data_IF_982865916691
#
_entry.id   IF_982865916691
#
_cell.length_a   1.000
_cell.length_b   1.000
_cell.length_c   1.000
_cell.angle_alpha   90.00
_cell.angle_beta   90.00
_cell.angle_gamma   90.00
#
_symmetry.space_group_name_H-M   'P 1'
#
loop_
_entity.id
_entity.type
_entity.pdbx_description
1 polymer ?
#
# COMPACT_ATOMS: atom_id res chain seq x y z
N UNK A 1 -31.27 28.20 25.23
CA UNK A 1 -30.70 27.60 24.35
C UNK A 1 -30.89 27.34 23.12
N UNK A 2 -30.08 27.98 22.12
CA UNK A 2 -31.17 27.61 20.47
C UNK A 2 -30.91 25.72 20.04
N UNK A 3 -32.03 25.44 19.90
CA UNK A 3 -31.94 24.31 19.01
C UNK A 3 -30.96 23.65 18.10
N UNK A 4 -30.50 23.16 17.59
CA UNK A 4 -29.56 22.95 16.32
C UNK A 4 -29.88 22.45 15.37
N UNK A 5 -31.50 23.13 14.99
CA UNK A 5 -32.10 22.53 13.63
C UNK A 5 -31.99 23.96 12.83
N UNK A 6 -31.26 24.95 13.15
CA UNK A 6 -31.06 26.39 11.94
C UNK A 6 -29.99 26.15 10.90
N UNK A 7 -28.71 25.26 10.91
CA UNK A 7 -28.28 25.28 9.89
C UNK A 7 -28.28 24.03 8.32
N UNK A 8 -28.28 24.91 7.64
CA UNK A 8 -28.23 24.68 6.29
C UNK A 8 -27.51 23.70 5.55
N UNK A 9 -26.82 22.92 6.59
CA UNK A 9 -25.73 21.90 6.25
C UNK A 9 -26.08 20.54 6.41
N UNK A 10 -25.74 19.33 5.92
CA UNK A 10 -25.61 17.78 6.60
C UNK A 10 -24.66 17.28 6.11
N UNK A 11 -24.05 16.29 7.43
CA UNK A 11 -22.79 15.77 7.45
C UNK A 11 -22.81 14.72 6.46
N UNK A 12 -21.73 14.52 5.61
CA UNK A 12 -21.78 13.39 4.59
C UNK A 12 -20.53 12.48 5.07
N UNK A 13 -19.56 12.79 5.83
CA UNK A 13 -18.60 11.70 6.46
C UNK A 13 -18.25 12.41 7.80
N UNK A 14 -17.84 11.32 8.63
CA UNK A 14 -17.64 11.46 10.08
C UNK A 14 -16.42 10.66 10.60
N UNK A 15 -15.48 10.99 11.34
CA UNK A 15 -14.36 10.38 11.67
C UNK A 15 -13.36 10.65 13.05
N UNK A 16 -13.28 10.28 13.75
CA UNK A 16 -11.89 10.61 14.77
C UNK A 16 -10.87 9.29 14.73
N UNK A 17 -10.35 9.58 15.85
CA UNK A 17 -9.68 8.30 16.26
C UNK A 17 -7.53 8.46 16.63
N UNK A 18 -7.34 7.82 16.42
CA UNK A 18 -5.37 8.13 16.65
C UNK A 18 -4.91 7.28 15.31
N UNK A 19 -3.40 8.39 15.06
CA UNK A 19 -3.08 7.96 14.09
C UNK A 19 -0.89 8.11 14.84
N UNK A 20 -0.65 7.14 14.16
CA UNK A 20 1.48 6.94 14.10
C UNK A 20 0.82 6.42 15.26
N UNK A 21 0.53 5.20 15.71
CA UNK A 21 0.68 4.06 17.35
C UNK A 21 1.59 3.38 17.16
N UNK A 22 2.89 3.40 17.21
CA UNK A 22 4.19 2.57 16.86
C UNK A 22 3.82 1.44 17.93
N UNK A 23 4.30 0.04 17.70
CA UNK A 23 4.25 -1.41 18.11
C UNK A 23 5.33 -2.34 18.26
N UNK A 24 6.37 -2.21 18.20
CA UNK A 24 6.86 -3.64 18.55
C UNK A 24 6.65 -4.86 18.85
N UNK A 25 6.14 -6.02 18.60
CA UNK A 25 5.95 -6.71 19.11
C UNK A 25 7.03 -7.88 19.08
N UNK A 26 7.85 -8.58 20.36
CA UNK A 26 8.58 -9.46 19.72
C UNK A 26 8.05 -10.85 21.01
N UNK A 27 8.15 -12.29 20.15
CA UNK A 27 8.00 -13.45 20.45
C UNK A 27 9.30 -14.09 20.94
N UNK A 28 9.65 -14.65 22.11
CA UNK A 28 10.71 -15.61 22.02
C UNK A 28 10.75 -16.74 22.19
N UNK A 29 11.01 -17.63 21.13
CA UNK A 29 11.53 -18.93 21.60
C UNK A 29 12.85 -19.48 22.38
N UNK A 30 12.68 -19.51 23.10
CA UNK A 30 14.44 -20.00 23.41
C UNK A 30 15.55 -18.71 23.09
N UNK A 31 16.79 -18.91 22.39
CA UNK A 31 17.29 -18.16 22.13
C UNK A 31 16.97 -17.41 20.69
N UNK A 32 16.05 -17.81 20.01
CA UNK A 32 15.60 -17.20 18.97
C UNK A 32 13.83 -17.01 18.94
N UNK A 33 14.40 -15.03 18.36
CA UNK A 33 13.58 -14.01 18.53
C UNK A 33 12.40 -13.85 17.25
N UNK A 34 11.06 -13.51 17.46
CA UNK A 34 10.50 -12.97 16.07
C UNK A 34 9.63 -11.56 16.48
N UNK A 35 10.54 -10.55 15.21
CA UNK A 35 9.68 -9.54 15.91
C UNK A 35 8.98 -9.08 14.56
N UNK A 36 7.92 -8.16 14.99
CA UNK A 36 6.87 -7.17 14.27
C UNK A 36 6.81 -6.19 14.88
N UNK A 37 7.55 -5.02 13.74
CA UNK A 37 7.13 -3.78 14.40
C UNK A 37 6.28 -2.91 13.23
N UNK A 38 4.85 -2.13 13.70
CA UNK A 38 3.88 -1.75 13.01
C UNK A 38 3.46 -0.29 13.56
N UNK A 39 2.85 0.41 12.45
CA UNK A 39 2.35 1.96 12.66
C UNK A 39 1.13 1.48 12.29
N UNK A 40 0.23 2.11 13.45
CA UNK A 40 -1.31 2.12 12.90
C UNK A 40 -2.02 3.48 13.17
N UNK A 41 -2.96 3.55 12.09
CA UNK A 41 -3.76 4.78 12.27
C UNK A 41 -5.16 3.78 12.67
N UNK A 42 -6.17 4.50 13.18
CA UNK A 42 -7.70 3.61 13.88
C UNK A 42 -8.16 4.93 13.76
N UNK A 43 -9.81 4.99 13.08
CA UNK A 43 -10.64 5.62 12.81
C UNK A 43 -11.68 5.15 12.67
N UNK A 44 -12.97 6.44 13.80
CA UNK A 44 -14.22 5.18 14.36
C UNK A 44 -15.41 5.96 13.87
N UNK A 45 -16.18 5.71 13.52
CA UNK A 45 -17.75 6.43 13.30
C UNK A 45 -18.79 6.50 13.94
N UNK A 46 -19.19 7.29 14.82
CA UNK A 46 -20.27 6.81 15.54
C UNK A 46 -21.74 7.07 15.40
N UNK A 47 -22.53 6.79 16.02
CA UNK A 47 -23.94 6.86 15.52
C UNK A 47 -24.55 8.55 15.73
N UNK A 48 -23.81 8.84 17.20
CA UNK A 48 -24.57 10.30 17.52
C UNK A 48 -23.60 11.52 16.51
N UNK A 49 -23.93 12.51 17.05
CA UNK A 49 -23.79 13.81 16.17
C UNK A 49 -23.35 14.76 17.51
N UNK A 50 -23.86 14.22 18.62
CA UNK A 50 -23.38 15.78 19.38
C UNK A 50 -22.41 16.32 19.71
N UNK A 51 -21.42 15.46 20.01
CA UNK A 51 -19.82 15.96 19.94
C UNK A 51 -19.50 16.81 18.65
N UNK A 52 -19.88 17.21 17.64
CA UNK A 52 -20.17 17.97 16.73
C UNK A 52 -21.02 19.09 16.86
N UNK A 53 -22.41 18.63 17.18
CA UNK A 53 -23.34 19.73 17.12
C UNK A 53 -23.21 20.61 18.49
N UNK A 54 -23.15 19.89 19.55
CA UNK A 54 -23.20 20.49 21.02
C UNK A 54 -22.00 20.38 22.21
N UNK A 55 -20.99 20.07 21.65
CA UNK A 55 -19.43 19.82 21.72
C UNK A 55 -19.78 18.34 23.28
N UNK A 56 -20.83 17.40 22.87
CA UNK A 56 -21.20 16.78 24.11
C UNK A 56 -20.67 15.41 23.91
N UNK A 57 -19.09 15.51 24.71
CA UNK A 57 -18.36 14.18 24.44
C UNK A 57 -18.98 12.70 25.27
N UNK A 58 -19.82 12.35 25.71
CA UNK A 58 -20.19 11.76 26.61
C UNK A 58 -20.23 9.93 25.75
N UNK A 59 -20.40 9.98 24.50
CA UNK A 59 -20.45 8.97 23.57
C UNK A 59 -18.96 8.72 22.78
N UNK A 60 -17.72 9.90 23.19
CA UNK A 60 -16.36 9.82 22.55
C UNK A 60 -15.81 8.66 23.47
N UNK A 61 -15.32 7.43 22.97
CA UNK A 61 -14.19 6.76 23.16
C UNK A 61 -12.94 7.68 22.88
N UNK A 62 -12.05 8.56 24.39
CA UNK A 62 -10.99 9.01 24.35
C UNK A 62 -9.89 8.32 23.35
N UNK A 63 -9.16 9.32 22.40
CA UNK A 63 -8.66 9.07 21.65
C UNK A 63 -6.80 8.10 21.65
N UNK A 64 -6.82 8.17 23.63
CA UNK A 64 -5.59 7.92 24.02
C UNK A 64 -5.95 6.70 24.67
N UNK A 65 -7.73 6.38 24.60
CA UNK A 65 -8.10 4.62 25.07
C UNK A 65 -8.16 3.90 23.75
N UNK A 66 -8.21 4.57 22.49
CA UNK A 66 -7.97 3.84 21.27
C UNK A 66 -6.42 3.25 21.63
N UNK A 67 -5.53 4.13 21.06
CA UNK A 67 -3.93 4.23 21.52
C UNK A 67 -3.79 3.07 22.59
N UNK A 68 -4.44 3.09 23.84
CA UNK A 68 -4.23 2.26 24.53
C UNK A 68 -4.27 0.57 24.38
N UNK A 69 -6.18 0.37 23.76
CA UNK A 69 -6.87 -0.44 22.89
C UNK A 69 -5.68 -1.31 22.18
N UNK A 70 -4.90 -0.59 20.81
CA UNK A 70 -3.99 -1.32 20.15
C UNK A 70 -2.70 -1.87 21.09
N UNK A 71 -2.48 -1.41 21.81
CA UNK A 71 -1.23 -1.66 22.93
C UNK A 71 -1.99 -3.32 23.28
N UNK A 72 -2.93 -3.06 24.08
CA UNK A 72 -3.65 -4.16 24.62
C UNK A 72 -4.09 -5.12 24.01
N UNK A 73 -4.73 -5.25 22.88
CA UNK A 73 -4.87 -5.69 21.96
C UNK A 73 -3.02 -6.62 21.30
N UNK A 74 -2.70 -6.38 20.69
CA UNK A 74 -1.55 -6.46 20.34
C UNK A 74 -0.61 -7.55 21.35
N UNK A 75 -0.80 -7.32 23.03
CA UNK A 75 -0.57 -7.90 24.33
C UNK A 75 -1.28 -9.30 24.51
N UNK A 76 -2.55 -9.00 23.89
CA UNK A 76 -3.64 -9.96 24.30
C UNK A 76 -3.46 -10.98 23.23
N UNK A 77 -3.66 -11.05 22.16
CA UNK A 77 -3.93 -11.66 20.53
C UNK A 77 -2.34 -12.30 19.85
N UNK A 78 -0.85 -11.29 20.16
CA UNK A 78 -0.22 -11.34 19.11
C UNK A 78 -0.16 -10.37 18.05
N UNK A 79 0.28 -10.22 17.28
CA UNK A 79 0.68 -9.98 16.15
C UNK A 79 1.15 -10.80 14.91
N UNK A 80 0.14 -11.92 14.49
CA UNK A 80 0.94 -12.71 13.40
C UNK A 80 1.58 -11.50 11.71
N UNK A 81 0.11 -11.31 11.49
CA UNK A 81 0.11 -9.97 10.39
C UNK A 81 -0.66 -8.82 10.71
N UNK A 82 -0.37 -7.72 9.73
CA UNK A 82 -0.88 -6.70 10.21
C UNK A 82 -2.17 -6.49 9.91
N UNK A 83 -2.84 -7.39 8.65
CA UNK A 83 -4.13 -7.38 8.14
C UNK A 83 -4.78 -8.26 9.48
N UNK A 84 -4.34 -9.08 10.09
CA UNK A 84 -5.50 -10.03 11.17
C UNK A 84 -5.44 -9.20 12.16
N UNK A 85 -4.27 -8.16 12.49
CA UNK A 85 -4.26 -7.66 13.90
C UNK A 85 -4.96 -6.04 13.13
N UNK A 86 -5.50 -6.02 12.40
CA UNK A 86 -6.26 -4.94 11.85
C UNK A 86 -7.74 -5.17 12.24
N UNK A 87 -8.31 -5.96 11.68
CA UNK A 87 -9.73 -7.34 12.11
C UNK A 87 -9.79 -7.23 13.44
N UNK A 88 -8.75 -7.50 14.10
CA UNK A 88 -9.02 -7.42 15.60
C UNK A 88 -8.95 -6.19 16.21
N UNK A 89 -8.74 -5.75 16.02
CA UNK A 89 -9.06 -3.75 16.30
C UNK A 89 -10.18 -3.57 15.47
N UNK A 90 -10.52 -3.86 14.34
CA UNK A 90 -12.11 -3.41 14.19
C UNK A 90 -13.37 -4.00 14.82
N UNK A 91 -13.15 -5.50 14.81
CA UNK A 91 -13.98 -6.33 15.90
C UNK A 91 -14.48 -5.91 16.92
N UNK A 92 -12.82 -5.73 18.06
CA UNK A 92 -13.04 -4.90 18.90
C UNK A 92 -14.05 -3.66 19.04
N UNK A 93 -13.86 -2.71 18.51
CA UNK A 93 -14.72 -1.57 18.51
C UNK A 93 -15.82 -1.94 18.49
N UNK A 94 -16.07 -2.47 17.20
CA UNK A 94 -17.76 -2.82 16.69
C UNK A 94 -18.32 -3.74 17.95
N UNK A 95 -17.33 -4.84 18.33
CA UNK A 95 -18.34 -5.47 19.75
C UNK A 95 -18.38 -4.58 21.13
N UNK A 96 -17.78 -4.18 21.35
CA UNK A 96 -17.38 -3.43 22.82
C UNK A 96 -18.27 -1.92 23.24
N UNK A 97 -18.84 -1.69 21.53
CA UNK A 97 -19.32 -0.31 22.00
C UNK A 97 -20.39 -0.46 20.63
N UNK A 98 -21.73 -0.24 21.55
CA UNK A 98 -23.24 -0.32 20.32
C UNK A 98 -23.09 1.07 19.48
N UNK A 99 -22.43 1.97 20.20
CA UNK A 99 -22.83 3.03 19.22
C UNK A 99 -21.71 3.57 18.27
N UNK A 100 -21.02 2.23 17.77
CA UNK A 100 -19.95 2.69 16.91
C UNK A 100 -20.35 2.01 15.46
N UNK A 101 -20.26 2.88 14.38
CA UNK A 101 -20.77 2.53 13.51
C UNK A 101 -20.03 1.87 12.29
N UNK A 102 -18.82 2.17 12.25
CA UNK A 102 -17.91 2.42 11.57
C UNK A 102 -16.37 2.37 12.32
N UNK A 103 -15.58 1.00 11.84
CA UNK A 103 -14.21 1.54 12.21
C UNK A 103 -13.38 0.94 11.16
N UNK A 104 -12.80 1.75 11.19
CA UNK A 104 -11.37 2.24 9.90
C UNK A 104 -9.86 2.07 10.65
N UNK A 105 -9.23 1.25 10.15
CA UNK A 105 -7.69 0.41 10.39
C UNK A 105 -6.96 0.28 9.45
N UNK A 106 -5.37 1.30 9.64
CA UNK A 106 -4.75 1.37 8.31
C UNK A 106 -3.50 1.25 9.39
N UNK A 107 -2.31 0.21 8.35
CA UNK A 107 -1.51 -0.44 8.77
C UNK A 107 0.06 -0.28 7.97
N UNK A 108 1.43 -0.14 8.70
CA UNK A 108 2.16 -0.08 7.46
C UNK A 108 3.16 -1.26 8.50
N UNK A 109 4.06 -1.95 8.19
CA UNK A 109 4.72 -2.61 8.32
C UNK A 109 6.57 -2.30 8.47
N UNK A 110 7.01 -2.10 9.11
CA UNK A 110 8.35 -1.84 9.48
C UNK A 110 9.07 -2.69 8.57
N UNK A 111 9.93 -2.61 7.58
CA UNK A 111 10.40 -3.59 6.74
C UNK A 111 12.04 -4.06 7.31
N UNK A 112 11.61 -4.91 9.06
CA UNK A 112 13.08 -5.02 9.22
C UNK A 112 13.16 -6.58 9.01
N UNK A 113 14.15 -6.97 8.23
CA UNK A 113 14.91 -8.07 7.55
C UNK A 113 15.95 -8.72 8.70
N UNK A 114 15.53 -10.32 9.05
CA UNK A 114 16.34 -11.21 9.93
C UNK A 114 17.91 -11.23 8.78
N UNK A 115 19.05 -10.57 10.06
CA UNK A 115 20.59 -10.63 9.85
C UNK A 115 20.72 -12.57 8.96
N UNK A 116 21.08 -12.00 7.96
CA UNK A 116 21.25 -13.70 7.12
C UNK A 116 23.26 -13.88 6.86
N UNK A 117 23.73 -14.55 7.01
CA UNK A 117 24.94 -15.01 6.50
C UNK A 117 25.21 -16.37 5.57
N UNK A 118 25.28 -16.34 4.37
CA UNK A 118 25.59 -18.12 3.76
C UNK A 118 24.58 -18.85 4.25
N UNK A 119 23.55 -18.03 4.24
CA UNK A 119 22.34 -19.05 4.12
C UNK A 119 22.29 -19.30 5.84
N UNK A 120 22.48 -18.60 6.34
CA UNK A 120 22.03 -18.99 8.04
C UNK A 120 21.71 -17.73 8.60
N UNK A 121 20.54 -17.68 9.53
CA UNK A 121 19.60 -16.94 9.84
C UNK A 121 20.29 -16.03 11.35
N UNK A 122 20.18 -15.14 11.69
CA UNK A 122 20.69 -14.90 12.83
C UNK A 122 19.36 -14.85 13.85
N UNK A 123 19.24 -15.66 15.05
CA UNK A 123 18.52 -15.90 15.97
C UNK A 123 17.97 -14.65 16.74
N UNK A 124 18.16 -13.45 16.49
CA UNK A 124 17.58 -12.42 16.74
C UNK A 124 18.20 -10.97 16.96
N UNK A 125 18.76 -10.76 15.58
CA UNK A 125 19.52 -9.99 14.92
C UNK A 125 18.44 -9.53 13.75
N UNK A 126 18.46 -7.78 13.03
CA UNK A 126 17.67 -7.47 12.26
C UNK A 126 17.43 -6.51 11.67
N UNK A 127 17.89 -6.30 10.34
CA UNK A 127 18.59 -4.80 9.38
C UNK A 127 17.08 -4.28 9.16
N UNK A 128 17.41 -3.04 8.91
CA UNK A 128 16.34 -2.45 8.34
C UNK A 128 16.02 -2.24 6.91
N UNK A 129 15.61 -2.74 6.02
CA UNK A 129 15.78 -3.40 4.77
C UNK A 129 14.30 -3.06 3.80
N UNK A 130 14.42 -1.66 3.20
CA UNK A 130 12.89 -0.77 2.41
C UNK A 130 12.98 -1.27 1.11
N UNK A 131 13.25 -2.28 0.77
CA UNK A 131 13.02 -2.63 -0.22
C UNK A 131 11.85 -2.71 -1.09
N UNK A 132 11.06 -3.03 -0.04
CA UNK A 132 9.48 -2.51 -0.71
C UNK A 132 8.51 -2.49 1.14
N UNK A 133 7.74 -1.63 1.60
CA UNK A 133 7.05 -1.30 2.47
C UNK A 133 5.76 -2.28 2.53
N UNK A 134 5.36 -2.92 3.17
CA UNK A 134 3.91 -3.92 3.26
C UNK A 134 2.93 -2.37 3.77
N UNK A 135 1.66 -2.47 3.74
CA UNK A 135 0.77 -1.97 4.17
C UNK A 135 -0.36 -2.54 3.94
N UNK A 136 -1.60 -2.45 4.70
CA UNK A 136 -2.90 -2.84 4.89
C UNK A 136 -3.80 -1.80 5.20
N UNK A 137 -5.21 -2.09 4.67
CA UNK A 137 -6.47 -0.67 5.28
C UNK A 137 -7.25 -1.92 5.11
N UNK A 138 -7.80 -1.64 6.50
CA UNK A 138 -9.55 -2.73 6.81
C UNK A 138 -10.32 -1.74 7.22
N UNK A 139 -11.71 -2.04 6.93
CA UNK A 139 -12.58 -1.38 6.95
C UNK A 139 -13.69 -2.14 7.07
N UNK A 140 -14.78 -1.85 8.15
CA UNK A 140 -16.06 -2.59 8.83
C UNK A 140 -17.04 -1.93 9.08
N UNK A 141 -18.03 -1.77 8.51
CA UNK A 141 -19.47 -1.17 9.15
C UNK A 141 -19.69 -1.91 10.29
N UNK A 142 -20.58 -1.85 11.09
CA UNK A 142 -21.59 -1.99 12.12
C UNK A 142 -22.43 -3.14 11.38
N UNK A 143 -22.39 -4.28 12.21
CA UNK A 143 -22.68 -6.16 10.93
C UNK A 143 -22.65 -6.06 9.69
N UNK A 144 -21.77 -5.48 9.60
CA UNK A 144 -21.23 -5.60 7.77
C UNK A 144 -20.15 -6.91 8.00
N UNK A 145 -19.48 -7.11 6.59
CA UNK A 145 -18.32 -7.94 6.33
C UNK A 145 -17.15 -7.11 5.92
N UNK A 146 -16.02 -7.50 6.58
CA UNK A 146 -14.93 -6.57 6.99
C UNK A 146 -14.37 -6.29 5.64
N UNK A 147 -13.91 -5.71 4.83
CA UNK A 147 -13.13 -4.96 3.84
C UNK A 147 -12.03 -5.11 3.91
N UNK A 148 -11.03 -6.14 3.68
CA UNK A 148 -9.33 -5.90 3.72
C UNK A 148 -8.84 -5.75 2.62
N UNK A 149 -7.87 -4.25 2.42
CA UNK A 149 -6.71 -4.28 1.65
C UNK A 149 -5.30 -4.56 1.52
N UNK A 150 -4.60 -5.37 1.02
CA UNK A 150 -3.24 -5.17 1.23
C UNK A 150 -2.31 -4.24 0.37
N UNK A 151 -1.11 -4.16 0.76
CA UNK A 151 -0.38 -3.58 -0.67
C UNK A 151 0.76 -3.13 -0.22
N UNK A 152 1.64 -2.46 -1.31
CA UNK A 152 3.31 -2.62 -1.56
C UNK A 152 2.89 -1.23 -1.85
N UNK A 153 4.24 -0.65 -1.42
CA UNK A 153 4.52 0.91 -1.39
C UNK A 153 5.77 0.85 -1.19
N UNK A 154 6.26 2.22 -1.81
CA UNK A 154 8.19 2.74 -1.19
C UNK A 154 8.89 1.67 -2.25
N UNK A 155 8.58 0.35 -3.27
CA UNK A 155 9.60 0.02 -3.97
C UNK A 155 10.25 0.59 -5.32
N UNK A 156 11.10 1.41 -4.92
CA UNK A 156 11.71 1.60 -6.19
C UNK A 156 12.66 0.70 -7.27
N UNK A 157 12.33 0.39 -8.50
CA UNK A 157 12.76 -0.24 -9.44
C UNK A 157 13.01 0.32 -10.22
N UNK A 158 14.50 -0.01 -11.40
CA UNK A 158 14.99 1.02 -12.25
C UNK A 158 15.43 -0.29 -12.90
N UNK A 159 15.33 -0.44 -14.46
CA UNK A 159 15.88 -0.95 -15.48
C UNK A 159 16.58 0.26 -16.64
N UNK A 160 17.51 -0.02 -16.93
CA UNK A 160 18.11 0.77 -17.96
C UNK A 160 18.05 0.42 -19.38
N UNK A 161 17.47 -0.07 -19.71
CA UNK A 161 16.84 -0.69 -21.21
C UNK A 161 15.16 -1.35 -21.08
N UNK A 162 15.26 -1.69 -22.14
CA UNK A 162 14.07 -2.93 -22.77
C UNK A 162 12.88 -1.63 -22.11
N UNK A 163 12.74 -0.57 -22.83
CA UNK A 163 11.99 0.16 -22.56
C UNK A 163 11.61 1.18 -23.75
N UNK A 164 10.66 0.88 -24.24
CA UNK A 164 10.44 2.50 -25.47
C UNK A 164 9.14 3.16 -24.84
N UNK A 165 9.22 4.08 -25.69
CA UNK A 165 7.62 5.06 -25.81
C UNK A 165 7.76 6.11 -27.39
N UNK A 166 7.06 5.19 -28.38
CA UNK A 166 6.74 5.22 -29.65
C UNK A 166 5.73 5.53 -29.97
N UNK A 167 5.03 6.03 -30.83
CA UNK A 167 3.67 6.20 -31.35
C UNK A 167 2.62 6.79 -30.57
N UNK A 168 3.08 8.05 -30.40
CA UNK A 168 2.61 8.81 -29.50
C UNK A 168 1.58 10.05 -30.49
N UNK A 169 0.69 10.22 -29.80
CA UNK A 169 -0.25 11.15 -30.63
C UNK A 169 1.16 13.12 -30.62
N UNK A 170 1.05 13.65 -31.75
CA UNK A 170 1.43 14.53 -31.76
C UNK A 170 0.60 15.87 -31.85
N UNK A 171 0.71 17.34 -30.60
CA UNK A 171 0.18 18.53 -30.90
C UNK A 171 1.40 19.83 -30.88
N UNK A 172 0.69 20.70 -30.94
CA UNK A 172 1.52 22.09 -30.37
C UNK A 172 2.63 22.15 -29.89
N UNK A 173 2.27 21.64 -28.70
CA UNK A 173 3.14 21.22 -27.62
C UNK A 173 4.07 20.04 -27.29
N UNK A 174 4.12 19.50 -28.57
CA UNK A 174 4.91 18.35 -28.38
C UNK A 174 6.07 18.28 -28.41
N UNK A 175 7.17 18.61 -27.48
CA UNK A 175 8.51 18.66 -27.91
C UNK A 175 9.54 16.98 -27.68
N UNK A 176 8.81 16.34 -27.22
CA UNK A 176 9.54 14.98 -26.56
C UNK A 176 9.58 13.92 -28.15
N UNK A 177 10.82 13.67 -28.22
CA UNK A 177 10.94 12.87 -29.25
C UNK A 177 10.97 11.55 -28.88
N UNK A 178 10.28 10.58 -29.61
CA UNK A 178 10.39 9.02 -29.96
C UNK A 178 11.16 8.65 -29.62
N UNK A 179 11.04 7.28 -28.63
CA UNK A 179 12.22 6.60 -28.22
C UNK A 179 12.15 4.91 -28.39
N UNK A 180 12.97 3.87 -28.93
CA UNK A 180 13.22 2.57 -28.83
C UNK A 180 13.83 1.95 -27.45
N UNK A 181 14.35 3.13 -27.05
CA UNK A 181 15.64 2.57 -25.22
C UNK A 181 15.40 3.36 -24.83
N UNK A 182 15.20 3.74 -23.38
CA UNK A 182 15.12 4.74 -22.29
C UNK A 182 15.36 3.72 -20.89
N UNK A 183 15.94 4.39 -19.86
CA UNK A 183 16.04 3.96 -18.79
C UNK A 183 14.34 4.17 -18.25
N UNK A 184 13.56 2.83 -17.41
CA UNK A 184 12.62 3.10 -16.69
C UNK A 184 13.23 3.00 -15.32
N UNK A 185 12.43 3.51 -14.57
CA UNK A 185 12.54 3.94 -12.84
C UNK A 185 11.13 4.56 -12.41
N UNK A 186 10.71 3.44 -11.22
CA UNK A 186 9.13 3.65 -10.84
C UNK A 186 9.43 3.41 -9.35
N UNK A 187 9.05 4.45 -8.70
CA UNK A 187 8.47 3.90 -6.89
C UNK A 187 7.29 3.24 -7.26
N UNK A 188 6.93 1.68 -6.95
CA UNK A 188 5.81 0.81 -6.73
C UNK A 188 4.70 1.17 -6.10
N UNK A 189 3.63 1.88 -6.07
CA UNK A 189 2.16 1.68 -5.12
C UNK A 189 1.52 0.26 -5.79
N UNK A 190 0.98 -0.39 -5.08
CA UNK A 190 0.26 -1.26 -5.77
C UNK A 190 -0.61 -1.65 -4.13
N UNK A 191 -2.30 -1.75 -4.57
CA UNK A 191 -3.23 -1.55 -3.20
C UNK A 191 -4.34 -3.07 -3.78
N UNK A 192 -4.73 -4.05 -3.16
CA UNK A 192 -5.45 -4.71 -3.75
C UNK A 192 -6.77 -5.35 -2.75
N UNK A 193 -7.73 -5.99 -2.99
CA UNK A 193 -9.50 -5.85 -2.06
C UNK A 193 -8.77 -7.53 -2.29
N UNK A 194 -9.15 -8.02 -1.18
CA UNK A 194 -9.52 -9.19 -1.15
C UNK A 194 -10.55 -9.55 -1.53
N UNK A 195 -11.27 -10.99 -1.31
CA UNK A 195 -12.68 -11.61 -1.52
C UNK A 195 -13.26 -12.15 -0.37
N UNK A 196 -13.00 -12.11 0.63
CA UNK A 196 -12.84 -12.65 1.47
C UNK A 196 -11.91 -11.75 2.93
N UNK A 197 -12.10 -12.40 4.26
CA UNK A 197 -11.63 -11.64 5.43
C UNK A 197 -10.86 -12.85 6.23
N UNK A 198 -11.17 -14.25 5.67
CA UNK A 198 -10.72 -14.96 6.82
C UNK A 198 -10.00 -16.49 5.67
N UNK A 199 -9.13 -17.11 6.48
CA UNK A 199 -8.44 -17.93 5.32
C UNK A 199 -7.33 -17.70 4.31
N UNK A 200 -6.80 -16.76 4.80
CA UNK A 200 -6.27 -16.29 3.49
C UNK A 200 -4.71 -16.31 4.20
N UNK A 201 -3.87 -17.01 3.55
CA UNK A 201 -2.13 -16.30 3.82
C UNK A 201 -1.97 -14.69 3.34
N UNK A 202 -1.84 -14.50 4.08
CA UNK A 202 -1.64 -12.80 3.62
C UNK A 202 -0.42 -12.53 3.22
N UNK A 203 0.68 -13.05 4.29
CA UNK A 203 2.30 -13.39 3.87
C UNK A 203 2.50 -13.88 2.79
N UNK A 204 1.95 -15.02 2.48
CA UNK A 204 2.44 -15.86 1.25
C UNK A 204 1.66 -14.69 -0.04
N UNK A 205 0.84 -14.11 -0.26
CA UNK A 205 -0.25 -13.37 -0.61
C UNK A 205 0.51 -11.94 -1.21
N UNK A 206 1.19 -11.27 0.10
CA UNK A 206 1.71 -10.13 -0.61
C UNK A 206 3.19 -10.10 -0.95
N UNK A 207 3.98 -11.43 -0.70
CA UNK A 207 4.84 -11.99 -1.25
C UNK A 207 4.63 -11.90 -3.02
N UNK A 208 3.86 -13.13 -3.11
CA UNK A 208 3.58 -13.61 -4.66
C UNK A 208 3.26 -12.28 -5.43
N UNK A 209 2.32 -10.97 -4.80
CA UNK A 209 2.05 -10.04 -5.75
C UNK A 209 3.21 -9.31 -5.74
N UNK A 210 4.30 -8.80 -4.73
CA UNK A 210 5.55 -8.02 -5.25
C UNK A 210 6.28 -8.98 -6.02
N UNK A 211 6.63 -10.31 -6.07
CA UNK A 211 7.59 -10.99 -7.09
C UNK A 211 6.55 -11.08 -8.27
N UNK A 212 5.12 -10.80 -8.26
CA UNK A 212 4.70 -10.80 -9.74
C UNK A 212 5.10 -8.92 -10.32
N UNK A 213 4.91 -8.52 -9.26
CA UNK A 213 5.58 -7.10 -9.70
C UNK A 213 6.78 -6.93 -10.14
N UNK A 214 7.82 -7.62 -9.57
CA UNK A 214 9.13 -7.26 -9.73
C UNK A 214 9.30 -7.92 -11.53
N UNK A 215 8.93 -9.48 -11.26
CA UNK A 215 9.13 -10.39 -12.63
C UNK A 215 8.70 -9.65 -13.81
N UNK A 216 7.20 -8.85 -13.61
CA UNK A 216 6.66 -8.12 -15.10
C UNK A 216 7.89 -6.84 -15.05
N UNK A 217 7.96 -5.88 -14.19
CA UNK A 217 8.95 -5.00 -14.06
C UNK A 217 10.38 -5.59 -15.27
N UNK A 218 10.70 -6.38 -14.62
CA UNK A 218 12.16 -6.95 -15.21
C UNK A 218 12.12 -7.82 -16.13
N UNK A 219 11.30 -8.71 -16.66
CA UNK A 219 11.28 -10.17 -17.68
C UNK A 219 12.97 -11.09 -16.92
N UNK A 220 12.81 -12.04 -17.94
CA UNK A 220 13.80 -13.19 -17.83
C UNK A 220 15.65 -12.61 -17.33
N UNK A 221 15.49 -13.16 -16.64
CA UNK A 221 16.70 -12.03 -15.82
C UNK A 221 18.23 -12.04 -16.46
N UNK A 222 18.21 -12.86 -17.89
CA UNK A 222 19.53 -12.72 -18.52
C UNK A 222 19.49 -11.94 -19.58
N UNK A 223 18.30 -11.34 -20.01
CA UNK A 223 17.94 -10.96 -21.19
C UNK A 223 16.62 -9.27 -21.25
N UNK A 224 15.97 -9.59 -20.40
CA UNK A 224 14.83 -8.84 -19.62
C UNK A 224 13.44 -8.91 -20.53
N UNK A 225 12.50 -8.06 -20.89
CA UNK A 225 11.48 -8.44 -21.19
C UNK A 225 11.10 -6.51 -21.82
N UNK A 226 11.13 -6.55 -23.02
CA UNK A 226 10.68 -5.30 -23.70
C UNK A 226 9.62 -4.69 -23.14
N UNK A 227 9.19 -3.14 -22.94
CA UNK A 227 7.86 -2.37 -22.19
C UNK A 227 7.91 -1.55 -23.36
N UNK A 228 6.55 -1.63 -24.31
CA UNK A 228 6.10 -0.38 -25.05
C UNK A 228 6.11 0.61 -24.54
N UNK A 229 5.18 0.80 -22.97
CA UNK A 229 4.71 1.46 -22.14
C UNK A 229 4.62 1.10 -21.05
N UNK A 230 4.16 2.19 -19.91
CA UNK A 230 4.19 1.87 -18.67
C UNK A 230 2.91 1.46 -18.34
N UNK A 231 1.65 1.86 -18.43
CA UNK A 231 0.61 1.30 -19.25
C UNK A 231 0.37 -0.18 -19.43
N UNK A 232 1.26 -0.37 -20.26
CA UNK A 232 1.20 -2.33 -20.91
C UNK A 232 1.19 -2.71 -19.60
N UNK A 233 3.11 -2.36 -18.96
CA UNK A 233 3.48 -3.34 -17.92
C UNK A 233 3.01 -3.39 -17.06
N UNK A 234 1.55 -2.13 -16.40
CA UNK A 234 0.88 -1.98 -15.23
C UNK A 234 -0.35 -2.79 -15.67
N UNK A 235 -0.72 -3.17 -16.42
CA UNK A 235 -2.25 -4.08 -16.87
C UNK A 235 -1.67 -5.40 -16.66
N UNK A 236 -0.60 -5.50 -17.27
CA UNK A 236 -0.09 -6.83 -17.27
C UNK A 236 0.15 -7.21 -16.07
N UNK A 237 0.73 -6.85 -15.20
CA UNK A 237 1.21 -6.99 -13.82
C UNK A 237 -0.68 -7.46 -12.97
N UNK A 238 -1.44 -6.28 -13.37
CA UNK A 238 -2.51 -6.92 -12.86
C UNK A 238 -3.32 -7.96 -13.19
N UNK A 239 -3.18 -8.39 -14.38
CA UNK A 239 -3.65 -9.20 -14.97
C UNK A 239 -3.08 -10.60 -14.31
N UNK A 240 -1.82 -10.64 -14.36
CA UNK A 240 -0.78 -11.86 -13.65
C UNK A 240 -1.25 -11.91 -12.05
N UNK A 241 -1.57 -10.96 -11.62
CA UNK A 241 -1.49 -11.12 -9.79
C UNK A 241 -3.07 -12.08 -9.63
N UNK A 242 -4.14 -11.18 -10.75
CA UNK A 242 -5.51 -12.08 -10.49
C UNK A 242 -5.70 -13.15 -11.08
N UNK A 243 -4.25 -13.76 -12.18
CA UNK A 243 -4.40 -15.35 -11.97
C UNK A 243 -3.45 -16.26 -10.84
N UNK A 244 -2.48 -15.73 -10.59
CA UNK A 244 -1.85 -16.03 -9.64
C UNK A 244 -2.50 -16.37 -8.07
N UNK A 245 -3.11 -15.12 -7.51
CA UNK A 245 -4.04 -15.10 -6.10
C UNK A 245 -5.19 -14.95 -6.77
N UNK A 246 -6.05 -16.28 -6.70
CA UNK A 246 -7.90 -16.17 -6.31
C UNK A 246 -8.43 -15.25 -5.55
N UNK A 247 -7.91 -15.25 -4.04
CA UNK A 247 -8.11 -14.46 -3.07
C UNK A 247 -8.43 -12.53 -3.82
N UNK A 248 -7.72 -12.93 -4.49
CA UNK A 248 -7.31 -10.87 -4.62
C UNK A 248 -9.17 -10.49 -6.00
N UNK A 249 -9.25 -9.82 -5.31
CA UNK A 249 -10.82 -9.77 -6.37
C UNK A 249 -10.35 -8.02 -7.28
N UNK A 250 -9.95 -6.90 -6.60
CA UNK A 250 -9.63 -5.91 -7.34
C UNK A 250 -8.28 -6.17 -6.80
N UNK A 251 -7.42 -5.00 -8.14
CA UNK A 251 -6.03 -4.28 -7.82
C UNK A 251 -5.59 -3.26 -8.07
N UNK A 252 -5.29 -1.77 -7.57
CA UNK A 252 -4.93 -0.81 -7.85
C UNK A 252 -2.90 -1.08 -7.73
N UNK A 253 -2.87 -0.02 -8.85
CA UNK A 253 -1.35 0.03 -9.19
C UNK A 253 -0.94 1.43 -9.48
N UNK A 254 -0.43 2.00 -9.02
CA UNK A 254 0.07 3.55 -9.34
C UNK A 254 2.12 3.23 -9.87
N UNK A 255 2.35 3.94 -10.99
CA UNK A 255 3.25 3.97 -11.71
C UNK A 255 3.95 4.72 -12.00
N UNK A 256 4.75 5.97 -10.81
CA UNK A 256 5.52 7.11 -11.00
C UNK A 256 6.48 7.01 -12.57
N UNK A 257 6.42 7.62 -13.30
CA UNK A 257 8.01 7.51 -14.06
C UNK A 257 8.85 8.48 -13.54
N UNK A 258 9.54 7.95 -12.90
CA UNK A 258 11.06 8.78 -12.87
C UNK A 258 11.94 9.31 -13.66
N UNK A 259 12.32 10.28 -13.74
CA UNK A 259 13.05 10.60 -15.39
C UNK A 259 14.73 10.40 -14.93
N UNK A 260 15.44 9.65 -15.92
CA UNK A 260 16.58 9.81 -15.90
C UNK A 260 16.99 10.24 -17.36
N UNK A 261 16.99 11.28 -17.76
CA UNK A 261 17.48 12.22 -18.95
C UNK A 261 18.66 12.25 -19.33
N UNK A 262 19.07 11.76 -20.52
CA UNK A 262 20.76 11.76 -21.13
C UNK A 262 20.60 13.48 -21.27
N UNK A 263 22.02 13.87 -20.36
CA UNK A 263 22.25 15.18 -20.55
C UNK A 263 23.38 15.29 -21.93
N UNK A 264 22.58 16.56 -22.45
CA UNK A 264 23.15 17.39 -23.65
C UNK A 264 24.69 17.94 -23.21
N UNK A 265 25.53 17.58 -24.06
CA UNK A 265 26.97 18.15 -23.82
C UNK A 265 27.64 18.46 -24.79
N UNK A 266 26.72 18.99 -25.89
CA UNK A 266 27.22 19.19 -27.03
C UNK A 266 27.74 20.38 -26.66
N UNK A 267 27.18 21.74 -26.30
CA UNK A 267 27.93 22.84 -25.83
C UNK A 267 29.22 22.86 -25.37
N UNK A 268 29.50 21.82 -24.39
CA UNK A 268 30.85 21.27 -24.56
C UNK A 268 32.02 20.44 -25.55
N UNK A 269 31.36 20.69 -26.55
CA UNK A 269 31.95 19.80 -27.59
C UNK A 269 32.37 18.32 -27.09
N UNK A 270 31.17 17.65 -26.52
CA UNK A 270 31.51 16.18 -26.07
C UNK A 270 30.31 15.60 -26.58
N UNK A 271 30.10 14.16 -26.60
CA UNK A 271 29.03 13.52 -27.27
C UNK A 271 28.46 12.32 -25.94
N UNK A 272 27.92 12.67 -25.43
CA UNK A 272 27.35 11.10 -24.82
C UNK A 272 25.62 10.83 -25.04
N UNK A 273 26.74 9.50 -25.23
CA UNK A 273 25.55 8.16 -25.99
C UNK A 273 24.72 7.69 -24.86
N UNK A 274 23.94 8.10 -24.07
CA UNK A 274 23.26 7.62 -23.06
C UNK A 274 24.03 6.72 -21.77
N UNK A 275 25.10 7.49 -21.65
CA UNK A 275 26.09 6.81 -20.60
C UNK A 275 26.18 8.24 -19.25
N UNK A 276 25.63 8.86 -19.61
CA UNK A 276 25.45 10.13 -18.32
C UNK A 276 24.54 10.91 -18.15
N UNK A 277 23.26 10.39 -17.39
CA UNK A 277 21.92 10.47 -17.10
C UNK A 277 21.64 11.48 -16.05
N UNK A 278 20.75 12.57 -15.99
CA UNK A 278 20.43 13.12 -14.82
C UNK A 278 18.94 12.58 -14.11
N UNK A 279 19.01 12.41 -13.07
CA UNK A 279 18.18 12.05 -12.31
C UNK A 279 17.07 13.25 -11.57
N UNK A 280 16.17 13.65 -12.13
CA UNK A 280 15.52 14.09 -12.16
C UNK A 280 14.21 13.87 -10.79
N UNK A 281 14.20 14.87 -9.88
CA UNK A 281 13.28 14.34 -8.99
C UNK A 281 11.67 14.75 -8.98
N UNK A 282 11.57 15.79 -9.66
CA UNK A 282 10.34 16.27 -10.56
C UNK A 282 10.57 17.31 -11.89
N UNK A 283 9.71 17.35 -12.53
CA UNK A 283 8.38 16.50 -12.72
C UNK A 283 8.34 15.38 -12.89
N UNK A 284 7.15 14.16 -12.28
CA UNK A 284 7.45 12.54 -12.67
C UNK A 284 6.09 12.69 -13.56
N UNK A 285 5.78 11.40 -14.78
CA UNK A 285 4.82 10.98 -14.86
C UNK A 285 3.85 10.39 -14.01
N UNK A 286 2.56 10.63 -14.51
CA UNK A 286 2.32 9.58 -13.21
C UNK A 286 1.15 8.31 -13.59
N UNK A 287 1.30 7.10 -14.28
CA UNK A 287 0.08 5.60 -14.49
C UNK A 287 -0.18 5.29 -13.55
N UNK A 288 -1.34 5.40 -13.91
CA UNK A 288 -2.35 4.38 -12.49
C UNK A 288 -3.47 3.56 -13.18
N UNK A 289 -4.02 2.68 -12.46
CA UNK A 289 -4.71 1.92 -13.06
C UNK A 289 -5.57 0.86 -11.78
N UNK A 290 -7.18 0.53 -12.43
CA UNK A 290 -7.62 -0.35 -11.49
C UNK A 290 -7.89 -1.31 -12.06
N UNK A 291 -8.13 -2.93 -12.00
CA UNK A 291 -8.69 -3.62 -12.74
C UNK A 291 -9.37 -4.68 -11.58
N UNK A 292 -10.60 -5.21 -11.66
CA UNK A 292 -11.61 -6.05 -10.75
C UNK A 292 -11.94 -7.41 -11.74
N UNK A 293 -12.22 -8.68 -11.02
CA UNK A 293 -12.46 -9.72 -11.61
C UNK A 293 -13.76 -9.90 -12.26
N UNK A 294 -14.38 -9.83 -13.34
CA UNK A 294 -15.72 -9.63 -14.15
C UNK A 294 -16.65 -10.68 -13.05
N UNK A 295 -17.72 -9.65 -12.56
CA UNK A 295 -19.08 -10.24 -11.91
C UNK A 295 -19.13 -11.61 -12.60
N UNK A 296 -19.31 -13.16 -12.43
CA UNK A 296 -19.78 -13.40 -12.66
C UNK A 296 -21.66 -13.46 -12.39
N UNK A 297 -22.41 -13.33 -13.42
CA UNK A 297 -24.17 -13.12 -12.74
C UNK A 297 -24.65 -14.41 -11.90
N UNK A 298 -25.25 -13.90 -10.94
CA UNK A 298 -25.52 -15.34 -10.26
C UNK A 298 -26.89 -15.74 -10.74
N UNK A 299 -26.46 -16.78 -11.22
CA UNK A 299 -28.09 -17.93 -12.20
C UNK A 299 -28.56 -18.16 -10.95
#
# INVERSE_FOLDING_TARGET
MATPSDQNVEFVRTGYGKNTVKVLVIRREGSHHFIIELKADVELTLKSRKDYLTGDNSDIIPTDTIKNTVHGLAKLKGVKTIEQFSLDICLHFLTSFNHVLRAKVYMEEAPWRRLEKNGVEHAHAFIYSPEACRFCDVEQNLNGIPVVHSGVKNMTVLKTTQSGFEGFHRDRFTTLQETKDRCFCTSVYARWRYNKSHDIDFDATWKCVKETIIEKFAGPYDRGEFSPSVQKTLYETQVLTLERVPEVDEIEIVMPNQHYITIDMTKMGLTNKDEVLLALDNPSGNITGTVRRKQQAKL
#
